data_IF_391045235000
#
_entry.id   IF_391045235000
#
_cell.length_a   1.000
_cell.length_b   1.000
_cell.length_c   1.000
_cell.angle_alpha   90.00
_cell.angle_beta   90.00
_cell.angle_gamma   90.00
#
_symmetry.space_group_name_H-M   'P 1'
#
loop_
_entity.id
_entity.type
_entity.pdbx_description
1 polymer ?
#
# COMPACT_ATOMS: atom_id res chain seq x y z
N UNK A 1 -4.03 -16.16 14.24
CA UNK A 1 -2.34 -15.85 14.05
C UNK A 1 -1.60 -17.12 14.92
N UNK A 2 -0.71 -16.94 14.62
CA UNK A 2 0.35 -18.08 15.30
C UNK A 2 1.31 -16.80 16.58
N UNK A 3 1.26 -17.00 17.40
CA UNK A 3 1.98 -15.60 18.36
C UNK A 3 3.29 -16.14 18.23
N UNK A 4 4.00 -17.85 18.43
CA UNK A 4 5.59 -17.90 17.55
C UNK A 4 5.84 -17.31 16.47
N UNK A 5 5.21 -17.57 15.63
CA UNK A 5 5.17 -17.12 14.29
C UNK A 5 5.79 -15.62 13.98
N UNK A 6 4.66 -14.80 14.97
CA UNK A 6 5.27 -13.18 15.17
C UNK A 6 6.41 -13.06 15.58
N UNK A 7 6.90 -13.99 16.91
CA UNK A 7 8.17 -13.41 17.46
C UNK A 7 9.29 -14.25 16.79
N UNK A 8 9.24 -15.31 15.71
CA UNK A 8 9.96 -15.74 14.62
C UNK A 8 10.19 -14.65 13.57
N UNK A 9 9.42 -14.45 13.13
CA UNK A 9 9.16 -13.17 12.07
C UNK A 9 9.72 -11.81 12.68
N UNK A 10 9.75 -11.36 14.17
CA UNK A 10 10.56 -10.48 14.46
C UNK A 10 11.33 -10.44 14.39
N UNK A 11 12.50 -11.67 14.41
CA UNK A 11 13.68 -11.49 14.87
C UNK A 11 14.39 -11.81 13.30
N UNK A 12 13.79 -12.30 12.20
CA UNK A 12 14.00 -12.38 10.88
C UNK A 12 14.31 -11.02 10.62
N UNK A 13 13.10 -9.99 10.79
CA UNK A 13 13.20 -8.48 10.43
C UNK A 13 14.42 -7.60 11.09
N UNK A 14 14.35 -8.00 12.19
CA UNK A 14 15.86 -7.47 13.43
C UNK A 14 16.93 -7.56 12.24
N UNK A 15 17.22 -9.10 11.96
CA UNK A 15 18.86 -9.51 11.58
C UNK A 15 18.84 -8.84 10.11
N UNK A 16 17.80 -8.90 9.21
CA UNK A 16 17.25 -7.64 8.23
C UNK A 16 17.52 -6.59 8.18
N UNK A 17 17.54 -5.76 9.24
CA UNK A 17 17.59 -4.36 9.91
C UNK A 17 19.09 -3.95 9.69
N UNK A 18 20.02 -4.82 10.50
CA UNK A 18 21.29 -4.74 10.83
C UNK A 18 22.00 -5.59 9.87
N UNK A 19 22.15 -6.46 8.99
CA UNK A 19 22.24 -6.56 8.00
C UNK A 19 22.40 -4.92 6.53
N UNK A 20 21.15 -4.33 6.70
CA UNK A 20 20.81 -3.30 5.96
C UNK A 20 21.90 -1.72 6.70
N UNK A 21 21.52 -1.60 8.09
CA UNK A 21 23.00 -0.73 8.46
C UNK A 21 24.17 -0.93 8.11
N UNK A 22 24.28 -2.49 8.12
CA UNK A 22 25.89 -2.69 7.79
C UNK A 22 26.12 -2.37 6.71
N UNK A 23 25.18 -2.32 5.63
CA UNK A 23 25.26 -2.43 4.00
C UNK A 23 25.70 -0.50 3.75
N UNK A 24 25.33 0.31 4.56
CA UNK A 24 25.21 1.58 4.75
C UNK A 24 26.83 2.05 4.88
N UNK A 25 26.77 1.33 5.71
CA UNK A 25 28.50 1.53 6.04
C UNK A 25 29.59 1.31 4.77
N UNK A 26 29.09 0.38 4.30
CA UNK A 26 30.12 -0.14 2.96
C UNK A 26 30.40 0.21 2.09
N UNK A 27 28.58 0.74 1.72
CA UNK A 27 28.53 1.39 0.24
C UNK A 27 28.98 3.08 -0.08
N UNK A 28 29.66 3.01 -0.87
CA UNK A 28 30.40 4.57 -0.80
C UNK A 28 29.39 5.24 -2.11
N UNK A 29 29.01 4.73 -3.25
CA UNK A 29 27.91 5.64 -4.31
C UNK A 29 26.35 5.48 -3.12
N UNK A 30 25.88 6.83 -3.80
CA UNK A 30 25.14 7.42 -3.37
C UNK A 30 23.19 7.03 -3.36
N UNK A 31 23.28 6.31 -4.69
CA UNK A 31 22.38 5.20 -4.95
C UNK A 31 22.06 4.17 -4.22
N UNK A 32 22.81 3.70 -4.21
CA UNK A 32 22.62 2.44 -3.23
C UNK A 32 23.25 2.89 -1.58
N UNK A 33 23.29 3.73 -1.59
CA UNK A 33 23.27 4.27 0.13
C UNK A 33 21.75 4.71 0.44
N UNK A 34 21.19 5.40 -0.99
CA UNK A 34 19.30 6.15 -0.59
C UNK A 34 18.57 4.53 -1.03
N UNK A 35 18.62 3.68 -1.88
CA UNK A 35 18.02 2.30 -1.74
C UNK A 35 18.04 1.80 -0.54
N UNK A 36 19.20 1.57 0.26
CA UNK A 36 19.64 0.12 1.38
C UNK A 36 18.78 1.63 2.46
N UNK A 37 18.69 2.75 2.68
CA UNK A 37 17.76 3.54 3.41
C UNK A 37 16.61 3.35 2.94
N UNK A 38 15.53 3.55 2.36
CA UNK A 38 14.77 3.27 1.72
C UNK A 38 13.96 1.68 2.12
N UNK A 39 14.67 0.49 1.99
CA UNK A 39 14.87 -0.55 2.45
C UNK A 39 14.87 -1.11 4.05
N UNK A 40 16.15 0.02 4.82
CA UNK A 40 15.80 -0.18 6.30
C UNK A 40 14.85 0.57 6.85
N UNK A 41 14.04 1.37 6.31
CA UNK A 41 13.01 2.17 6.85
C UNK A 41 11.57 1.04 6.71
N UNK A 42 11.57 0.61 5.25
CA UNK A 42 11.02 -0.36 5.11
C UNK A 42 10.36 -1.77 6.22
N UNK A 43 11.78 -2.34 6.78
CA UNK A 43 12.15 -3.43 7.55
C UNK A 43 11.72 -2.34 8.74
N UNK A 44 11.82 -1.43 9.23
CA UNK A 44 11.16 -0.69 10.60
C UNK A 44 9.70 -0.77 10.65
N UNK A 45 9.25 -0.44 9.48
CA UNK A 45 7.59 -0.26 9.51
C UNK A 45 7.15 -1.18 9.65
N UNK A 46 7.88 -2.42 8.85
CA UNK A 46 7.36 -4.04 9.02
C UNK A 46 7.32 -4.49 10.78
N UNK A 47 8.61 -4.38 11.29
CA UNK A 47 8.64 -4.21 12.47
C UNK A 47 7.66 -3.60 13.59
N UNK A 48 6.85 -2.60 13.33
CA UNK A 48 5.97 -1.39 14.19
C UNK A 48 4.74 -2.41 13.82
N UNK A 49 4.75 -2.75 12.63
CA UNK A 49 3.51 -3.68 12.71
C UNK A 49 3.49 -5.36 13.31
N UNK A 50 4.77 -5.57 13.44
CA UNK A 50 4.90 -7.19 14.29
C UNK A 50 4.55 -6.48 15.64
N UNK A 51 5.12 -5.76 16.45
CA UNK A 51 4.87 -5.20 17.20
C UNK A 51 3.91 -4.97 17.90
N UNK A 52 2.54 -4.39 16.95
CA UNK A 52 1.54 -4.02 17.44
C UNK A 52 1.13 -5.55 17.24
N UNK A 53 0.75 -6.60 16.12
CA UNK A 53 0.15 -7.60 16.24
C UNK A 53 0.43 -8.89 17.62
N UNK A 54 1.18 -8.44 17.93
CA UNK A 54 2.05 -9.26 19.56
C UNK A 54 1.17 -8.78 20.02
N UNK A 55 1.08 -7.15 20.52
CA UNK A 55 0.22 -6.88 21.38
C UNK A 55 -1.10 -6.97 21.86
N UNK A 56 -1.83 -6.72 20.00
CA UNK A 56 -3.67 -7.07 20.01
C UNK A 56 -3.93 -8.67 20.40
N UNK A 57 -2.79 -9.82 20.26
CA UNK A 57 -2.81 -10.96 20.95
C UNK A 57 -2.53 -10.79 22.16
N UNK A 58 -2.16 -9.54 23.05
CA UNK A 58 -1.88 -10.21 24.13
C UNK A 58 -3.16 -9.62 25.04
N UNK A 59 -3.99 -8.88 24.35
CA UNK A 59 -4.99 -8.49 25.32
C UNK A 59 -6.56 -9.11 25.50
N UNK A 60 -6.38 -10.49 24.62
CA UNK A 60 -7.20 -11.53 24.50
C UNK A 60 -7.51 -12.43 26.04
N UNK A 61 -7.93 -11.68 26.73
CA UNK A 61 -8.57 -12.58 27.91
C UNK A 61 -9.94 -12.29 28.78
N UNK A 62 -10.98 -12.75 29.07
CA UNK A 62 -11.82 -12.45 29.34
C UNK A 62 -12.49 -12.74 30.91
N UNK A 63 -13.65 -12.81 31.94
CA UNK A 63 -14.53 -12.40 31.08
C UNK A 63 -15.83 -11.70 31.66
N UNK A 64 -16.92 -11.31 31.79
CA UNK A 64 -18.28 -11.20 32.27
C UNK A 64 -19.77 -11.46 31.17
N UNK A 65 -20.66 -11.88 32.37
CA UNK A 65 -21.82 -13.10 32.07
C UNK A 65 -23.28 -12.39 32.04
N UNK A 66 -23.99 -12.05 31.49
CA UNK A 66 -25.65 -12.34 31.57
C UNK A 66 -26.34 -12.59 30.52
N UNK A 67 -27.47 -13.61 30.47
CA UNK A 67 -28.47 -13.88 29.66
C UNK A 67 -29.53 -14.68 30.84
N UNK A 68 -30.75 -14.96 30.23
CA UNK A 68 -31.20 -15.22 29.14
C UNK A 68 -32.82 -14.13 28.40
N UNK A 69 -33.31 -13.76 27.34
CA UNK A 69 -34.40 -15.28 27.05
C UNK A 69 -35.35 -14.43 26.02
N UNK A 70 -36.01 -15.03 24.99
CA UNK A 70 -36.64 -16.22 24.53
C UNK A 70 -37.32 -16.15 23.31
N UNK A 71 -37.52 -16.40 22.19
CA UNK A 71 -38.74 -16.75 21.28
C UNK A 71 -37.81 -16.38 20.02
N UNK A 72 -37.65 -17.55 18.56
CA UNK A 72 -39.22 -17.98 17.87
C UNK A 72 -39.96 -16.84 16.80
N UNK A 73 -39.96 -17.43 15.96
CA UNK A 73 -40.44 -18.94 14.87
C UNK A 73 -39.33 -18.32 13.46
N UNK A 74 -39.23 -19.32 13.00
CA UNK A 74 -39.18 -19.61 11.35
C UNK A 74 -40.64 -20.18 10.72
N UNK A 75 -40.53 -19.85 9.32
CA UNK A 75 -40.03 -19.69 8.11
C UNK A 75 -40.31 -19.10 7.15
N UNK A 76 -39.45 -19.20 5.79
CA UNK A 76 -39.88 -19.63 4.77
C UNK A 76 -39.05 -19.72 3.47
N UNK A 77 -38.84 -20.63 2.61
CA UNK A 77 -38.26 -21.00 1.59
C UNK A 77 -38.06 -19.26 -0.02
N UNK A 78 -36.61 -19.57 0.04
CA UNK A 78 -36.36 -19.34 -1.36
C UNK A 78 -36.87 -18.21 -2.31
N UNK A 79 -35.86 -17.54 -3.02
CA UNK A 79 -35.53 -16.67 -3.77
C UNK A 79 -33.82 -16.52 -4.03
N UNK A 80 -33.82 -17.79 -5.67
CA UNK A 80 -32.10 -16.52 -6.35
C UNK A 80 -32.40 -15.74 -6.69
N UNK A 81 -31.39 -14.43 -7.06
CA UNK A 81 -31.46 -13.82 -8.20
C UNK A 81 -29.68 -13.79 -8.57
N UNK A 82 -29.74 -14.04 -9.77
CA UNK A 82 -28.67 -13.80 -10.52
C UNK A 82 -27.37 -13.08 -9.93
N UNK A 83 -26.21 -13.30 -10.04
CA UNK A 83 -25.09 -12.68 -10.12
C UNK A 83 -24.59 -11.08 -10.86
N UNK A 84 -24.76 -10.33 -10.18
CA UNK A 84 -24.41 -9.25 -11.17
C UNK A 84 -23.30 -9.04 -11.66
N UNK A 85 -23.24 -9.09 -12.77
CA UNK A 85 -21.67 -9.23 -13.99
C UNK A 85 -21.18 -8.32 -13.62
N UNK A 86 -19.78 -8.64 -13.91
CA UNK A 86 -18.39 -7.63 -13.52
C UNK A 86 -19.20 -5.85 -14.15
N UNK A 87 -19.00 -5.05 -13.31
CA UNK A 87 -19.50 -3.96 -13.38
C UNK A 87 -19.16 -2.97 -14.76
N UNK A 88 -19.79 -2.39 -15.66
CA UNK A 88 -19.15 -1.68 -16.48
C UNK A 88 -18.36 -1.01 -16.35
N UNK A 89 -17.10 -0.54 -16.14
CA UNK A 89 -16.51 0.28 -16.10
C UNK A 89 -16.23 1.61 -17.01
N UNK A 90 -17.00 2.44 -16.91
CA UNK A 90 -17.33 3.89 -17.25
C UNK A 90 -16.16 4.02 -18.91
N UNK A 91 -16.43 3.98 -19.85
CA UNK A 91 -15.58 3.98 -20.95
C UNK A 91 -14.98 5.47 -21.72
N UNK A 92 -14.46 5.89 -20.60
CA UNK A 92 -13.74 7.47 -21.33
C UNK A 92 -12.33 6.88 -20.24
N UNK A 93 -11.74 5.49 -20.56
CA UNK A 93 -10.30 5.95 -19.96
C UNK A 93 -9.24 6.65 -20.69
N UNK A 94 -9.28 7.75 -19.89
CA UNK A 94 -7.93 9.05 -20.78
C UNK A 94 -6.93 8.17 -21.24
N UNK A 95 -5.85 7.98 -22.52
CA UNK A 95 -4.87 7.70 -22.61
C UNK A 95 -3.91 9.14 -22.27
N UNK A 96 -2.67 8.80 -22.06
CA UNK A 96 -1.79 9.72 -21.53
C UNK A 96 -0.35 9.06 -22.06
N UNK A 97 0.70 9.99 -22.91
CA UNK A 97 1.79 10.00 -23.50
C UNK A 97 3.03 10.38 -22.28
N UNK A 98 4.08 9.77 -21.99
CA UNK A 98 5.10 10.02 -20.72
C UNK A 98 5.33 11.83 -20.78
N UNK A 99 5.45 12.33 -21.78
CA UNK A 99 5.20 14.28 -21.91
C UNK A 99 3.54 14.43 -21.62
N UNK A 100 2.70 13.67 -21.84
CA UNK A 100 1.53 14.69 -21.18
C UNK A 100 1.54 14.36 -20.00
N UNK A 101 1.87 13.24 -19.25
CA UNK A 101 2.06 12.62 -17.71
C UNK A 101 2.95 13.77 -16.98
N UNK A 102 4.47 14.28 -17.59
CA UNK A 102 5.16 14.97 -16.80
C UNK A 102 4.55 16.79 -16.76
N UNK A 103 3.55 16.99 -17.21
CA UNK A 103 2.79 18.23 -17.08
C UNK A 103 1.47 18.31 -15.57
N UNK A 104 1.29 16.79 -15.35
CA UNK A 104 0.54 16.46 -13.76
C UNK A 104 1.70 16.55 -12.55
N UNK A 105 2.76 17.55 -12.64
CA UNK A 105 3.59 17.34 -11.06
C UNK A 105 3.24 18.12 -10.11
N UNK A 106 1.63 18.53 -9.77
CA UNK A 106 1.52 19.45 -8.75
C UNK A 106 2.16 20.43 -8.14
N UNK A 107 2.83 21.28 -9.40
CA UNK A 107 2.99 22.70 -9.23
C UNK A 107 2.47 23.27 -10.17
N UNK A 108 2.49 24.92 -10.21
CA UNK A 108 1.89 25.89 -10.72
C UNK A 108 0.32 25.85 -10.32
N UNK A 109 -0.50 25.01 -10.11
CA UNK A 109 -2.16 24.15 -9.90
C UNK A 109 -2.37 23.71 -10.65
N UNK A 110 -1.38 22.63 -11.34
CA UNK A 110 -1.48 21.17 -11.86
C UNK A 110 -1.91 20.21 -11.34
N UNK A 111 -2.33 19.43 -11.23
CA UNK A 111 -2.74 18.45 -10.61
C UNK A 111 -1.55 17.46 -10.50
N UNK A 112 -0.88 16.41 -9.67
CA UNK A 112 0.04 15.49 -9.58
C UNK A 112 -1.00 14.05 -9.97
N UNK A 113 -0.56 13.66 -10.95
CA UNK A 113 -0.74 12.10 -11.06
C UNK A 113 0.78 11.22 -11.19
N UNK A 114 0.57 9.76 -10.80
CA UNK A 114 1.85 9.07 -10.84
C UNK A 114 1.63 7.57 -11.71
N UNK A 115 2.19 7.39 -12.95
CA UNK A 115 2.29 5.77 -13.11
C UNK A 115 2.65 4.70 -12.75
N UNK A 116 2.26 3.57 -12.55
CA UNK A 116 2.50 2.09 -11.88
C UNK A 116 1.38 0.85 -13.03
N UNK A 117 2.20 0.34 -13.73
CA UNK A 117 1.95 -0.70 -14.32
C UNK A 117 0.74 -0.44 -15.61
N UNK A 118 1.41 0.68 -16.02
CA UNK A 118 0.36 1.17 -17.20
C UNK A 118 -1.16 2.26 -17.03
N UNK A 119 -1.45 2.28 -15.78
CA UNK A 119 -2.47 2.81 -15.08
C UNK A 119 -1.90 4.08 -14.45
N UNK A 120 -2.52 5.13 -15.21
CA UNK A 120 -2.23 6.47 -14.48
C UNK A 120 -2.92 6.60 -13.27
N UNK A 121 -2.91 7.25 -12.18
CA UNK A 121 -3.35 7.30 -10.74
C UNK A 121 -3.21 8.93 -10.35
N UNK A 122 -4.51 9.36 -9.54
CA UNK A 122 -4.37 10.68 -9.34
C UNK A 122 -3.91 10.79 -7.61
N UNK A 123 -2.38 11.76 -7.40
CA UNK A 123 -2.15 11.79 -6.00
C UNK A 123 -2.58 13.20 -5.36
N UNK A 124 -3.00 13.99 -6.14
CA UNK A 124 -3.03 15.25 -5.53
C UNK A 124 -3.49 15.86 -4.29
N UNK A 125 -4.56 14.68 -3.82
CA UNK A 125 -5.32 14.90 -2.11
C UNK A 125 -4.41 14.04 -1.89
N UNK A 126 -3.62 13.24 -2.13
CA UNK A 126 -3.15 11.68 -0.87
C UNK A 126 -1.98 13.07 -0.13
N UNK A 127 -1.91 12.45 1.46
CA UNK A 127 -1.02 12.90 2.35
C UNK A 127 0.51 12.66 2.09
N UNK A 128 0.79 11.25 1.46
CA UNK A 128 2.01 11.26 0.94
C UNK A 128 2.42 11.31 -0.19
N UNK A 129 1.72 11.89 -0.86
CA UNK A 129 2.11 13.21 -1.95
C UNK A 129 2.29 14.76 -2.04
N UNK A 130 2.43 15.19 -0.57
CA UNK A 130 2.59 16.35 -0.72
C UNK A 130 3.72 17.42 -1.70
N UNK A 131 3.18 18.29 -1.56
CA UNK A 131 3.93 18.96 -3.00
C UNK A 131 4.33 18.38 -4.05
N UNK A 132 3.63 17.34 -4.69
CA UNK A 132 3.60 16.49 -5.49
C UNK A 132 4.77 15.52 -5.65
N UNK A 133 5.90 15.31 -4.77
CA UNK A 133 6.71 14.45 -4.16
C UNK A 133 6.21 13.08 -3.39
N UNK A 134 7.03 12.41 -3.51
CA UNK A 134 7.07 11.09 -2.14
C UNK A 134 8.57 10.59 -2.27
N UNK A 135 9.22 10.33 -1.40
CA UNK A 135 10.32 9.86 -1.03
C UNK A 135 11.45 10.01 -2.02
N UNK A 136 11.74 11.49 -2.33
CA UNK A 136 12.90 12.19 -3.85
C UNK A 136 12.31 11.86 -4.21
N UNK A 137 10.95 10.85 -4.80
CA UNK A 137 10.11 10.71 -6.13
C UNK A 137 9.09 12.11 -6.88
N UNK A 138 8.87 12.67 -8.14
CA UNK A 138 8.37 13.13 -8.35
C UNK A 138 6.81 13.22 -9.36
N UNK A 139 5.99 13.57 -8.51
CA UNK A 139 4.77 13.81 -9.59
C UNK A 139 4.80 13.79 -11.31
N UNK A 140 4.08 13.25 -12.41
CA UNK A 140 4.33 13.34 -13.70
C UNK A 140 5.00 12.14 -14.46
N UNK A 141 5.47 11.07 -13.45
CA UNK A 141 6.15 10.70 -14.12
C UNK A 141 5.93 9.23 -13.80
N UNK A 142 6.28 7.69 -14.33
CA UNK A 142 5.98 6.00 -14.29
C UNK A 142 7.27 5.92 -13.16
N UNK A 143 6.46 5.20 -12.01
CA UNK A 143 7.34 5.06 -10.98
C UNK A 143 6.98 3.43 -10.98
N UNK A 144 7.04 2.85 -11.90
CA UNK A 144 6.15 0.63 -11.53
C UNK A 144 7.56 0.44 -11.07
N UNK A 145 8.86 0.73 -11.32
CA UNK A 145 9.93 -0.52 -10.84
C UNK A 145 10.15 0.21 -9.39
N UNK A 146 9.88 1.56 -9.13
CA UNK A 146 9.81 2.00 -7.88
C UNK A 146 9.08 1.86 -6.63
N UNK A 147 7.36 1.46 -7.30
CA UNK A 147 6.81 1.09 -6.54
C UNK A 147 6.88 -0.49 -6.29
N UNK A 148 7.01 -1.31 -7.56
CA UNK A 148 7.53 -2.46 -7.65
C UNK A 148 8.66 -2.75 -6.17
N UNK A 149 9.70 -2.09 -6.02
CA UNK A 149 10.78 -2.10 -5.07
C UNK A 149 10.74 -2.02 -3.41
N UNK A 150 9.69 -0.68 -3.56
CA UNK A 150 8.99 -0.31 -1.81
C UNK A 150 8.03 -0.83 -1.43
N UNK A 151 7.32 -1.60 -2.59
CA UNK A 151 5.88 -1.93 -2.41
C UNK A 151 5.49 -3.13 -3.09
N UNK A 152 5.66 -4.10 -2.87
CA UNK A 152 6.34 -5.26 -3.99
C UNK A 152 4.98 -5.98 -3.34
N UNK A 153 4.92 -6.45 -2.31
CA UNK A 153 3.12 -6.81 -1.56
C UNK A 153 2.47 -6.13 -1.13
N UNK A 154 2.81 -4.67 -1.23
CA UNK A 154 1.12 -4.03 -1.19
C UNK A 154 0.76 -3.48 -2.12
N UNK A 155 0.65 -3.86 -3.17
CA UNK A 155 -0.42 -3.80 -4.44
C UNK A 155 -1.38 -3.37 -3.68
N UNK A 156 -2.37 -3.04 -2.90
CA UNK A 156 -3.58 -2.98 -2.13
C UNK A 156 -3.62 -1.11 -2.19
N UNK A 157 -2.21 -0.50 -2.17
CA UNK A 157 -2.16 0.79 -1.78
C UNK A 157 -2.83 1.13 -3.16
N UNK A 158 -2.71 0.81 -4.47
CA UNK A 158 -2.89 1.31 -5.48
C UNK A 158 -4.23 1.24 -5.35
N UNK A 159 -5.14 0.62 -4.35
CA UNK A 159 -6.51 0.71 -4.52
C UNK A 159 -6.94 1.57 -3.73
N UNK A 160 -6.40 2.04 -2.99
CA UNK A 160 -6.81 3.60 -2.34
C UNK A 160 -6.52 5.03 -3.35
N UNK A 161 -5.99 4.82 -4.34
CA UNK A 161 -5.82 5.70 -5.18
C UNK A 161 -6.91 5.91 -6.55
N UNK A 162 -7.25 6.88 -6.64
CA UNK A 162 -7.96 7.21 -8.21
C UNK A 162 -7.66 6.87 -8.84
N UNK A 163 -7.59 6.08 -10.20
CA UNK A 163 -7.45 5.78 -11.69
C UNK A 163 -7.66 7.03 -12.94
N UNK A 164 -7.27 7.51 -13.32
CA UNK A 164 -7.61 8.57 -14.26
C UNK A 164 -7.15 8.35 -15.97
N UNK A 165 -6.06 7.47 -15.95
CA UNK A 165 -6.11 6.84 -17.57
C UNK A 165 -5.20 5.91 -17.61
N UNK A 166 -4.69 6.01 -18.75
CA UNK A 166 -3.44 4.87 -19.22
C UNK A 166 -2.45 5.26 -19.74
N UNK A 167 -1.32 4.92 -19.05
CA UNK A 167 0.48 5.40 -19.69
C UNK A 167 0.02 4.56 -21.18
N UNK A 168 0.22 5.34 -22.18
CA UNK A 168 0.44 4.91 -23.83
C UNK A 168 1.93 5.23 -23.95
N UNK A 169 2.72 4.72 -25.04
CA UNK A 169 4.00 5.31 -25.11
C UNK A 169 4.16 6.15 -26.32
#
# INVERSE_FOLDING_TARGET
MNRQLVQEQMNSTFSEIQFLIRLLYTYQDVQMKNLTLNQLWNQIAHLQFLIQLDRDQSSASLPSTQAPSTGSTSPTTSSVPTIPAQTPVSTNQRNFTRQQLAEFNGKNGKPAYVAVNEVVYNVTNNAAWSAGTHFGLTAGQDWTGEFASCHAAEQWILNTLTPVGRLTN
#
